data_IF_838860892564
#
_entry.id   IF_838860892564
#
_cell.length_a   1.000
_cell.length_b   1.000
_cell.length_c   1.000
_cell.angle_alpha   90.00
_cell.angle_beta   90.00
_cell.angle_gamma   90.00
#
_symmetry.space_group_name_H-M   'P 1'
#
loop_
_entity.id
_entity.type
_entity.pdbx_description
1 polymer ?
#
# COMPACT_ATOMS: atom_id res chain seq x y z
N UNK A 1 -24.55 9.79 5.59
CA UNK A 1 -24.87 8.25 4.68
C UNK A 1 -23.60 7.46 5.50
N UNK A 2 -24.32 6.46 6.43
CA UNK A 2 -23.60 5.86 6.81
C UNK A 2 -23.65 4.68 5.56
N UNK A 3 -22.10 4.94 5.21
CA UNK A 3 -21.80 3.79 3.59
C UNK A 3 -21.88 2.78 4.31
N UNK A 4 -22.83 2.01 4.13
CA UNK A 4 -22.27 0.51 4.04
C UNK A 4 -21.67 -0.07 3.87
N UNK A 5 -20.13 -0.35 4.35
CA UNK A 5 -19.01 -0.42 4.17
C UNK A 5 -19.04 -2.60 3.77
N UNK A 6 -18.82 -2.51 2.34
CA UNK A 6 -18.98 -4.22 2.24
C UNK A 6 -17.56 -4.54 1.69
N UNK A 7 -17.21 -5.71 3.22
CA UNK A 7 -16.28 -6.36 2.88
C UNK A 7 -16.23 -7.37 1.54
N UNK A 8 -15.46 -7.46 0.55
CA UNK A 8 -15.67 -8.49 -0.83
C UNK A 8 -14.26 -8.68 -0.82
N UNK A 9 -13.08 -8.17 -0.54
CA UNK A 9 -11.93 -9.03 -0.98
C UNK A 9 -12.05 -10.26 -0.65
N UNK A 10 -10.60 -11.11 -1.28
CA UNK A 10 -10.63 -12.57 -0.81
C UNK A 10 -9.80 -12.79 0.15
N UNK A 11 -9.64 -13.98 1.00
CA UNK A 11 -8.78 -14.21 1.84
C UNK A 11 -7.70 -14.75 1.47
N UNK A 12 -7.79 -14.86 0.39
CA UNK A 12 -5.66 -15.73 -0.19
C UNK A 12 -5.22 -14.72 -0.33
N UNK A 13 -6.30 -13.66 -1.01
CA UNK A 13 -5.68 -12.04 -1.63
C UNK A 13 -5.08 -11.34 -0.34
N UNK A 14 -5.83 -11.57 0.60
CA UNK A 14 -5.30 -10.87 2.04
C UNK A 14 -4.24 -11.77 2.88
N UNK A 15 -4.01 -12.86 3.04
CA UNK A 15 -3.11 -13.85 3.06
C UNK A 15 -2.02 -13.69 2.25
N UNK A 16 -1.99 -13.10 0.83
CA UNK A 16 -0.82 -13.24 -0.04
C UNK A 16 -0.02 -11.31 0.61
N UNK A 17 -1.07 -10.64 0.58
CA UNK A 17 -0.49 -9.45 1.37
C UNK A 17 0.03 -8.88 2.33
N UNK A 18 -0.62 -10.06 3.33
CA UNK A 18 0.49 -10.22 4.67
C UNK A 18 1.54 -11.14 4.91
N UNK A 19 1.82 -11.66 3.31
CA UNK A 19 2.87 -12.56 3.52
C UNK A 19 4.12 -11.28 2.73
N UNK A 20 3.14 -10.56 2.27
CA UNK A 20 4.35 -9.59 1.32
C UNK A 20 4.47 -8.39 2.80
N UNK A 21 3.71 -8.00 3.10
CA UNK A 21 3.61 -7.22 4.75
C UNK A 21 4.99 -8.31 5.42
N UNK A 22 5.16 -9.34 6.13
CA UNK A 22 6.06 -9.50 6.81
C UNK A 22 7.12 -9.47 6.42
N UNK A 23 7.85 -9.13 4.78
CA UNK A 23 8.93 -8.47 4.45
C UNK A 23 9.48 -7.44 4.22
N UNK A 24 8.61 -6.73 4.05
CA UNK A 24 8.45 -5.35 3.64
C UNK A 24 8.78 -4.56 5.08
N UNK A 25 7.18 -4.64 5.86
CA UNK A 25 7.25 -3.86 7.07
C UNK A 25 7.86 -4.89 8.67
N UNK A 26 9.08 -5.18 8.19
CA UNK A 26 9.52 -6.27 8.75
C UNK A 26 9.97 -5.82 10.30
N UNK A 27 10.27 -4.50 10.18
CA UNK A 27 10.69 -3.72 11.96
C UNK A 27 9.14 -3.38 12.50
N UNK A 28 7.80 -3.26 12.08
CA UNK A 28 6.55 -3.10 12.33
C UNK A 28 5.67 -4.42 11.66
N UNK A 29 5.75 -5.19 12.04
CA UNK A 29 5.20 -6.74 11.95
C UNK A 29 3.96 -6.79 12.12
N UNK A 30 3.14 -5.80 12.70
CA UNK A 30 2.16 -5.49 13.34
C UNK A 30 1.22 -5.24 12.41
N UNK A 31 1.68 -3.92 12.02
CA UNK A 31 1.20 -3.05 11.77
C UNK A 31 0.05 -2.87 10.07
N UNK A 32 0.49 -3.91 8.93
CA UNK A 32 -0.33 -4.03 8.43
C UNK A 32 -1.46 -5.08 9.04
N UNK A 33 -1.56 -6.22 9.70
CA UNK A 33 -2.63 -7.18 10.18
C UNK A 33 -3.64 -6.39 11.00
N UNK A 34 -2.94 -5.26 11.67
CA UNK A 34 -3.84 -4.58 12.42
C UNK A 34 -4.89 -3.95 11.57
N UNK A 35 -3.91 -2.85 10.31
CA UNK A 35 -4.87 -2.42 9.56
C UNK A 35 -5.68 -2.97 8.97
N UNK A 36 -5.51 -4.52 8.47
CA UNK A 36 -6.32 -4.89 7.90
C UNK A 36 -8.08 -5.54 8.69
N UNK A 37 -7.51 -5.62 9.87
CA UNK A 37 -8.33 -6.30 11.08
C UNK A 37 -9.30 -5.31 11.33
N UNK A 38 -8.82 -3.97 11.54
CA UNK A 38 -9.44 -2.61 11.48
C UNK A 38 -10.52 -2.36 10.32
N UNK A 39 -10.20 -2.40 8.63
CA UNK A 39 -10.82 -2.53 7.67
C UNK A 39 -11.76 -3.24 8.02
N UNK A 40 -11.58 -4.40 8.00
CA UNK A 40 -12.25 -5.28 8.00
C UNK A 40 -13.49 -5.62 9.17
N UNK A 41 -13.31 -5.12 10.56
CA UNK A 41 -14.54 -5.03 11.52
C UNK A 41 -14.88 -3.32 11.56
N UNK A 42 -13.98 -2.22 11.19
CA UNK A 42 -15.03 -1.19 11.52
C UNK A 42 -14.01 0.28 10.60
N UNK A 43 -14.72 0.27 9.14
CA UNK A 43 -13.72 0.72 8.22
C UNK A 43 -14.13 1.91 8.08
N UNK A 44 -15.39 2.24 8.70
CA UNK A 44 -15.52 3.83 9.19
C UNK A 44 -15.03 4.29 10.05
N UNK A 45 -14.38 3.77 11.01
CA UNK A 45 -13.32 4.26 12.24
C UNK A 45 -12.44 5.35 11.31
N UNK A 46 -12.10 4.94 10.29
CA UNK A 46 -10.78 5.65 9.31
C UNK A 46 -11.56 7.05 8.84
N UNK A 47 -12.61 7.22 8.85
CA UNK A 47 -13.20 8.59 8.12
C UNK A 47 -12.80 9.54 9.06
N UNK A 48 -12.66 9.28 10.74
CA UNK A 48 -12.06 10.08 11.39
C UNK A 48 -10.49 10.84 11.41
N UNK A 49 -9.87 11.95 10.86
CA UNK A 49 -9.18 12.37 10.68
C UNK A 49 -7.68 12.33 11.79
N UNK A 50 -8.27 12.45 12.64
CA UNK A 50 -7.33 11.81 14.13
C UNK A 50 -6.74 10.40 14.27
N UNK A 51 -7.63 9.58 13.59
CA UNK A 51 -6.89 8.18 13.52
C UNK A 51 -6.43 7.41 12.07
N UNK A 52 -6.55 8.62 10.83
CA UNK A 52 -6.01 7.83 9.16
C UNK A 52 -4.53 8.32 9.00
N UNK A 53 -3.69 7.75 9.96
CA UNK A 53 -2.66 8.08 9.70
C UNK A 53 -1.78 7.84 8.16
N UNK A 54 -2.93 6.91 7.88
CA UNK A 54 -1.94 6.43 6.43
C UNK A 54 -3.02 7.27 5.58
N UNK A 55 -3.98 7.74 5.18
CA UNK A 55 -4.85 8.17 4.36
C UNK A 55 -6.22 7.24 3.70
N UNK A 56 -6.36 6.56 4.81
CA UNK A 56 -7.31 5.67 4.28
C UNK A 56 -8.74 5.90 3.96
N UNK A 57 -8.92 6.99 4.17
CA UNK A 57 -9.99 8.17 3.64
C UNK A 57 -10.48 8.12 2.45
N UNK A 58 -9.30 7.99 1.23
CA UNK A 58 -9.24 7.78 -0.39
C UNK A 58 -9.41 6.63 -0.45
N UNK A 59 -9.36 5.84 0.18
CA UNK A 59 -9.26 4.47 -0.36
C UNK A 59 -10.84 4.04 -0.20
N UNK A 60 -11.27 4.56 1.10
CA UNK A 60 -12.53 4.19 1.30
C UNK A 60 -13.54 4.79 0.26
N UNK A 61 -13.26 6.25 0.45
CA UNK A 61 -13.90 7.14 -0.91
C UNK A 61 -13.96 6.81 -2.17
N UNK A 62 -12.55 6.51 -2.60
CA UNK A 62 -12.36 5.29 -3.96
C UNK A 62 -13.00 4.08 -4.31
N UNK A 63 -13.55 3.40 -3.26
CA UNK A 63 -13.92 2.06 -3.34
C UNK A 63 -15.59 2.33 -3.36
N UNK A 64 -15.99 3.79 -2.47
CA UNK A 64 -17.65 3.74 -2.76
C UNK A 64 -18.17 3.00 -1.79
N UNK A 65 -17.94 1.87 -0.62
CA UNK A 65 -17.89 1.44 0.24
C UNK A 65 -17.36 -0.06 0.06
N UNK A 66 -17.29 -0.48 -1.63
CA UNK A 66 -17.26 -1.88 -1.34
C UNK A 66 -15.79 -1.83 -1.62
N UNK A 67 -15.55 -2.55 -0.17
CA UNK A 67 -13.61 -2.92 0.32
C UNK A 67 -13.50 -4.40 -0.50
N UNK A 68 -13.23 -4.49 -2.06
CA UNK A 68 -12.74 -5.08 -2.59
C UNK A 68 -11.19 -5.53 -2.73
N UNK A 69 -10.55 -6.58 -3.64
CA UNK A 69 -9.36 -6.99 -3.71
C UNK A 69 -8.45 -5.72 -4.17
N UNK A 70 -9.24 -4.72 -5.08
CA UNK A 70 -8.29 -3.05 -5.27
C UNK A 70 -8.48 -2.39 -4.52
N UNK A 71 -9.32 -2.17 -3.68
CA UNK A 71 -9.35 -1.20 -2.24
C UNK A 71 -7.94 -2.03 -1.30
N UNK A 72 -8.61 -2.97 -1.04
CA UNK A 72 -6.91 -3.79 -0.20
C UNK A 72 -5.35 -3.50 -0.96
N UNK A 73 -5.52 -3.82 -1.90
CA UNK A 73 -4.38 -3.62 -2.91
C UNK A 73 -4.17 -2.21 -2.73
N UNK A 74 -5.08 -1.20 -2.64
CA UNK A 74 -4.66 0.35 -2.70
C UNK A 74 -4.28 0.53 -1.36
N UNK A 75 -5.32 -0.01 -0.36
CA UNK A 75 -4.52 0.30 1.03
C UNK A 75 -3.20 -0.19 1.23
N UNK A 76 -2.98 -1.18 0.89
CA UNK A 76 -1.39 -1.74 1.05
C UNK A 76 -0.15 -1.16 0.55
N UNK A 77 -0.65 -0.28 -0.59
CA UNK A 77 0.50 0.39 -1.33
C UNK A 77 0.44 1.97 -0.40
N UNK A 78 -0.28 2.14 0.43
CA UNK A 78 -0.36 3.23 0.71
C UNK A 78 0.25 3.52 2.05
N UNK A 79 0.35 2.43 2.90
CA UNK A 79 1.18 1.84 4.14
C UNK A 79 2.34 2.21 3.42
N UNK A 80 2.95 0.99 2.58
CA UNK A 80 4.57 0.53 1.88
C UNK A 80 5.12 2.16 1.48
N UNK A 81 4.00 3.32 1.10
CA UNK A 81 4.75 4.88 0.78
C UNK A 81 4.94 5.65 1.86
N UNK A 82 4.02 5.37 2.75
CA UNK A 82 3.74 6.22 4.30
C UNK A 82 5.12 6.03 4.90
N UNK A 83 5.02 4.61 5.38
CA UNK A 83 6.34 4.21 5.83
C UNK A 83 8.13 4.25 4.95
N UNK A 84 7.81 4.76 4.15
CA UNK A 84 9.01 5.11 3.20
C UNK A 84 9.77 3.96 2.30
N UNK A 85 8.85 2.54 2.42
CA UNK A 85 9.21 1.37 1.21
C UNK A 85 9.13 1.76 -0.04
N UNK A 86 8.50 2.32 -0.74
CA UNK A 86 8.21 2.72 -1.92
C UNK A 86 8.07 3.85 -2.10
N UNK A 87 8.36 4.60 -2.93
CA UNK A 87 8.26 6.12 -3.26
C UNK A 87 7.60 6.30 -4.77
N UNK A 88 6.76 6.77 -4.70
CA UNK A 88 5.86 7.68 -6.27
C UNK A 88 7.32 8.21 -7.23
N UNK A 89 7.69 7.42 -8.08
CA UNK A 89 8.35 7.85 -8.82
C UNK A 89 7.48 8.78 -10.12
N UNK A 90 7.60 10.33 -9.34
CA UNK A 90 7.15 11.32 -9.69
C UNK A 90 6.69 11.47 -10.98
N UNK A 91 5.19 11.11 -12.08
CA UNK A 91 5.64 11.38 -13.44
C UNK A 91 5.54 13.15 -13.56
N UNK A 92 6.50 13.74 -13.30
CA UNK A 92 7.25 14.71 -13.87
C UNK A 92 7.94 15.17 -14.94
N UNK A 93 7.90 14.91 -16.36
CA UNK A 93 8.38 15.23 -17.50
C UNK A 93 9.92 14.85 -17.59
N UNK A 94 9.74 14.32 -18.78
CA UNK A 94 11.54 14.10 -19.39
C UNK A 94 12.31 13.41 -18.61
N UNK A 95 12.37 13.43 -16.98
CA UNK A 95 13.79 12.82 -16.07
C UNK A 95 13.03 11.73 -15.52
N UNK A 96 11.92 11.34 -15.73
CA UNK A 96 11.68 10.35 -14.96
C UNK A 96 11.85 8.85 -15.90
N UNK A 97 12.48 8.86 -17.55
CA UNK A 97 13.04 8.26 -18.20
C UNK A 97 14.49 7.93 -17.77
N UNK A 98 15.33 8.97 -17.43
CA UNK A 98 16.51 9.48 -17.09
C UNK A 98 16.67 9.01 -15.09
N UNK A 99 16.02 8.61 -14.75
CA UNK A 99 15.79 8.17 -13.19
C UNK A 99 15.49 6.28 -13.61
N UNK A 100 14.79 6.09 -14.06
CA UNK A 100 14.97 4.81 -14.56
C UNK A 100 15.87 3.98 -14.89
N UNK A 101 16.02 5.01 -16.02
CA UNK A 101 17.54 4.08 -16.76
C UNK A 101 18.90 4.49 -16.01
N UNK A 102 18.79 5.42 -15.02
CA UNK A 102 19.69 5.49 -14.03
C UNK A 102 19.96 4.50 -12.83
N UNK A 103 18.69 3.96 -12.20
CA UNK A 103 18.53 2.90 -11.23
C UNK A 103 18.75 1.73 -12.14
N UNK A 104 17.86 1.21 -13.23
CA UNK A 104 17.97 -0.07 -14.38
C UNK A 104 20.21 -0.10 -14.27
N UNK A 105 20.58 0.83 -14.79
CA UNK A 105 21.87 1.49 -15.20
C UNK A 105 22.92 0.55 -13.64
N UNK A 106 22.35 1.27 -12.45
CA UNK A 106 23.41 1.00 -11.34
C UNK A 106 23.22 -0.45 -11.15
N UNK A 107 21.87 -0.97 -11.08
CA UNK A 107 22.05 -2.47 -10.66
C UNK A 107 22.78 -3.16 -12.26
N UNK A 108 22.61 -2.94 -12.96
CA UNK A 108 23.39 -3.70 -14.34
C UNK A 108 25.10 -3.45 -14.01
N UNK A 109 25.25 -2.08 -13.49
CA UNK A 109 26.84 -2.09 -12.87
C UNK A 109 27.16 -2.96 -11.24
N UNK A 110 26.19 -3.29 -10.87
CA UNK A 110 26.65 -3.41 -9.41
C UNK A 110 26.64 -4.91 -9.65
N UNK A 111 25.55 -5.58 -10.90
CA UNK A 111 25.50 -7.23 -11.22
C UNK A 111 27.15 -7.76 -12.30
N UNK A 112 27.62 -6.61 -12.19
CA UNK A 112 29.06 -6.46 -13.45
C UNK A 112 30.02 -6.53 -12.92
N UNK A 113 29.98 -5.87 -11.36
CA UNK A 113 31.56 -6.01 -10.63
C UNK A 113 31.80 -7.09 -10.02
N UNK A 114 30.35 -8.25 -10.24
CA UNK A 114 30.74 -8.96 -9.30
C UNK A 114 31.05 -10.69 -10.23
N UNK A 115 31.76 -10.25 -11.54
CA UNK A 115 32.29 -11.04 -12.25
C UNK A 115 34.19 -11.11 -12.31
#
# INVERSE_FOLDING_TARGET
MYDDYVVEWDLAFAEYLKKLASIFLKETPDLWPNIVSRLASDPASFEDDEDDDYGMVEVLDCSGGDLDNRALLQAFMLVLRTEGVIEDLASKGEGAEGLLAAFAGERVSDLRTDF
#
